data_IF_190926112064
#
_entry.id   IF_190926112064
#
_cell.length_a   1.000
_cell.length_b   1.000
_cell.length_c   1.000
_cell.angle_alpha   90.00
_cell.angle_beta   90.00
_cell.angle_gamma   90.00
#
_symmetry.space_group_name_H-M   'P 1'
#
loop_
_entity.id
_entity.type
_entity.pdbx_description
1 polymer ?
#
# COMPACT_ATOMS: atom_id res chain seq x y z
N UNK A 1 2.93 13.58 -1.05
CA UNK A 1 4.36 13.56 -0.67
C UNK A 1 5.15 12.86 -1.91
N UNK A 2 4.88 11.69 -2.57
CA UNK A 2 4.77 11.31 -3.95
C UNK A 2 4.10 11.51 -4.51
N UNK A 3 4.45 11.37 -6.41
CA UNK A 3 3.37 11.53 -7.28
C UNK A 3 3.86 10.58 -8.24
N UNK A 4 3.82 9.89 -9.09
CA UNK A 4 4.30 8.76 -9.74
C UNK A 4 3.37 9.03 -10.99
N UNK A 5 3.69 9.26 -12.18
CA UNK A 5 2.82 9.77 -13.48
C UNK A 5 3.44 9.00 -14.69
N UNK A 6 2.78 7.25 -15.25
CA UNK A 6 3.21 6.36 -16.21
C UNK A 6 4.97 6.12 -15.88
N UNK A 7 4.98 5.71 -14.88
CA UNK A 7 7.09 5.42 -14.87
C UNK A 7 7.15 3.68 -15.47
N UNK A 8 8.01 3.94 -16.33
CA UNK A 8 8.48 2.98 -17.07
C UNK A 8 9.79 2.37 -16.88
N UNK A 9 10.58 1.35 -16.13
CA UNK A 9 11.48 0.99 -16.25
C UNK A 9 11.66 -0.03 -17.08
N UNK A 10 12.79 0.13 -18.66
CA UNK A 10 13.41 -0.73 -19.10
C UNK A 10 14.77 -1.13 -18.78
N UNK A 11 15.24 -2.38 -18.42
CA UNK A 11 16.99 -2.91 -18.30
C UNK A 11 16.99 -3.28 -19.65
N UNK A 12 18.20 -3.28 -20.36
CA UNK A 12 19.03 -4.13 -21.44
C UNK A 12 19.98 -4.59 -20.62
N UNK A 13 20.43 -6.33 -21.16
CA UNK A 13 21.22 -6.80 -21.42
C UNK A 13 21.65 -7.58 -22.43
N UNK A 14 22.80 -8.78 -22.33
CA UNK A 14 23.09 -9.30 -23.67
C UNK A 14 21.83 -10.46 -24.12
N UNK A 15 20.82 -10.75 -23.40
CA UNK A 15 19.32 -11.11 -23.38
C UNK A 15 18.50 -10.57 -24.00
N UNK A 16 18.60 -9.38 -24.20
CA UNK A 16 17.56 -8.51 -24.71
C UNK A 16 17.34 -7.46 -23.99
N UNK A 17 16.48 -6.58 -24.10
CA UNK A 17 15.25 -5.89 -23.19
C UNK A 17 14.30 -5.88 -22.54
N UNK A 18 14.20 -5.97 -21.31
CA UNK A 18 13.32 -5.98 -20.47
C UNK A 18 12.43 -5.24 -19.58
N UNK A 19 10.89 -5.26 -19.58
CA UNK A 19 10.07 -4.04 -18.90
C UNK A 19 10.03 -4.40 -17.36
N UNK A 20 10.80 -3.57 -16.39
CA UNK A 20 10.63 -4.30 -15.05
C UNK A 20 9.68 -3.14 -14.42
N UNK A 21 8.78 -1.89 -14.42
CA UNK A 21 8.40 -1.00 -14.24
C UNK A 21 6.93 -0.91 -15.72
N UNK A 22 5.94 -0.55 -16.07
CA UNK A 22 5.19 -0.60 -16.76
C UNK A 22 4.06 -0.25 -16.61
N UNK A 23 4.27 1.64 -16.86
CA UNK A 23 3.65 2.83 -16.04
C UNK A 23 2.74 2.73 -14.78
N UNK A 24 3.88 2.71 -13.50
CA UNK A 24 3.16 3.24 -12.33
C UNK A 24 2.77 4.62 -12.07
N UNK A 25 1.59 4.77 -12.01
CA UNK A 25 0.45 6.18 -11.63
C UNK A 25 0.88 5.43 -9.80
N UNK A 26 0.91 6.10 -9.09
CA UNK A 26 0.80 6.17 -7.54
C UNK A 26 1.30 7.61 -7.26
N UNK A 27 -0.08 7.63 -5.61
CA UNK A 27 0.32 8.93 -5.36
C UNK A 27 0.42 8.13 -3.55
N UNK A 28 1.12 8.89 -2.80
CA UNK A 28 1.21 8.99 -1.35
C UNK A 28 1.10 10.30 -0.76
N UNK A 29 0.75 10.53 0.22
CA UNK A 29 0.25 12.00 0.88
C UNK A 29 1.55 11.95 1.72
N UNK A 30 0.96 13.42 2.49
CA UNK A 30 2.02 13.17 3.82
C UNK A 30 1.69 12.63 5.13
N UNK A 31 2.21 12.04 6.13
CA UNK A 31 2.39 11.58 7.13
C UNK A 31 1.85 10.01 6.81
N UNK A 32 1.34 9.62 5.90
CA UNK A 32 1.09 8.26 5.72
C UNK A 32 2.18 7.43 5.96
N UNK A 33 1.84 6.55 6.34
CA UNK A 33 2.93 4.84 6.48
C UNK A 33 2.45 3.60 5.29
N UNK A 34 3.38 3.52 4.36
CA UNK A 34 2.83 3.01 3.06
C UNK A 34 3.36 1.96 3.22
N UNK A 35 2.84 0.56 2.74
CA UNK A 35 3.89 -0.41 2.62
C UNK A 35 3.54 -0.69 1.11
N UNK A 36 4.91 -1.12 -0.06
CA UNK A 36 5.03 -1.88 -0.73
C UNK A 36 4.99 -3.09 -1.08
N UNK A 37 3.89 -3.92 -1.35
CA UNK A 37 4.19 -5.44 -1.28
C UNK A 37 4.10 -6.74 -2.58
N UNK A 38 4.64 -7.42 -2.50
CA UNK A 38 4.50 -8.16 -3.77
C UNK A 38 5.47 -9.56 -3.99
N UNK A 39 5.56 -10.12 -5.11
CA UNK A 39 6.94 -11.33 -5.07
C UNK A 39 7.92 -10.63 -5.58
N UNK A 40 8.87 -11.56 -5.07
CA UNK A 40 10.39 -11.76 -5.48
C UNK A 40 10.28 -10.96 -7.06
N UNK A 41 11.22 -9.94 -7.36
CA UNK A 41 11.46 -9.62 -8.81
C UNK A 41 10.01 -9.18 -9.21
N UNK A 42 9.09 -8.67 -8.61
CA UNK A 42 7.85 -7.75 -9.08
C UNK A 42 8.16 -6.52 -9.61
N UNK A 43 8.98 -5.65 -8.94
CA UNK A 43 9.61 -4.17 -9.45
C UNK A 43 9.69 -3.81 -8.13
N UNK A 44 9.55 -4.15 -6.47
CA UNK A 44 9.59 -3.33 -5.42
C UNK A 44 11.04 -1.95 -5.20
N UNK A 45 11.85 -3.15 -5.40
CA UNK A 45 13.21 -2.42 -5.24
C UNK A 45 13.67 -1.90 -6.04
N UNK A 46 13.16 -1.34 -7.54
CA UNK A 46 12.92 -1.09 -9.02
C UNK A 46 12.44 0.33 -8.37
N UNK A 47 11.30 -0.04 -8.02
CA UNK A 47 10.56 1.25 -7.96
C UNK A 47 10.78 1.87 -6.66
N UNK A 48 11.50 1.64 -5.42
CA UNK A 48 12.07 2.17 -4.48
C UNK A 48 13.63 3.35 -5.42
N UNK A 49 14.45 2.65 -5.87
CA UNK A 49 15.55 3.44 -6.74
C UNK A 49 15.14 4.49 -7.64
N UNK A 50 13.54 4.23 -8.33
CA UNK A 50 13.00 5.30 -8.91
C UNK A 50 12.76 6.19 -7.75
N UNK A 51 11.98 6.06 -6.62
CA UNK A 51 11.19 7.33 -5.78
C UNK A 51 12.81 8.03 -4.83
N UNK A 52 13.95 6.94 -5.09
CA UNK A 52 15.04 7.98 -4.37
C UNK A 52 15.68 8.59 -5.07
N UNK A 53 15.81 8.47 -6.29
CA UNK A 53 16.70 9.17 -7.58
C UNK A 53 18.37 8.38 -7.82
N UNK A 54 18.24 7.25 -7.32
CA UNK A 54 19.29 6.23 -6.72
C UNK A 54 19.41 5.71 -8.46
N UNK A 55 18.73 5.22 -9.48
CA UNK A 55 18.40 5.29 -10.24
C UNK A 55 16.79 5.97 -11.32
N UNK A 56 17.22 5.87 -12.37
CA UNK A 56 16.39 6.63 -13.26
C UNK A 56 15.06 5.78 -14.19
N UNK A 57 14.02 5.99 -14.24
CA UNK A 57 12.90 5.69 -15.33
C UNK A 57 13.47 5.81 -17.03
N UNK A 58 12.78 5.15 -17.61
CA UNK A 58 13.15 4.87 -19.25
C UNK A 58 12.20 6.08 -19.37
N UNK A 59 10.75 6.43 -18.98
CA UNK A 59 9.63 6.99 -19.21
C UNK A 59 8.95 7.53 -17.78
N UNK A 60 7.94 8.17 -17.80
CA UNK A 60 7.33 9.03 -17.15
C UNK A 60 7.77 10.32 -16.62
N UNK A 61 7.05 10.62 -14.80
CA UNK A 61 7.12 11.72 -14.25
C UNK A 61 7.31 11.23 -12.65
N UNK A 62 8.03 11.70 -12.25
CA UNK A 62 8.77 11.73 -10.38
C UNK A 62 8.72 12.55 -9.91
N UNK A 63 7.52 13.22 -9.15
CA UNK A 63 7.08 14.17 -7.78
C UNK A 63 7.97 14.00 -6.31
N UNK A 64 8.73 14.48 -5.91
CA UNK A 64 9.04 13.94 -4.63
C UNK A 64 8.96 14.90 -4.13
N UNK A 65 8.09 15.60 -2.64
CA UNK A 65 8.24 16.62 -1.96
C UNK A 65 7.91 17.45 -2.65
N UNK A 66 6.50 17.78 -3.58
CA UNK A 66 6.52 18.60 -4.79
C UNK A 66 7.53 18.95 -5.97
N UNK A 67 8.74 18.03 -5.97
CA UNK A 67 9.51 18.40 -6.84
C UNK A 67 9.96 17.29 -7.86
N UNK A 68 9.66 17.61 -9.59
CA UNK A 68 9.77 16.72 -9.99
C UNK A 68 11.82 15.99 -10.03
N UNK A 69 12.02 14.91 -9.79
CA UNK A 69 13.69 14.99 -9.38
C UNK A 69 14.53 14.41 -10.69
N UNK A 70 13.99 14.40 -11.46
CA UNK A 70 14.73 13.13 -13.10
C UNK A 70 14.39 14.95 -13.72
N UNK A 71 13.16 16.21 -14.28
CA UNK A 71 13.30 16.98 -15.57
C UNK A 71 14.10 17.88 -15.23
N UNK A 72 13.93 18.31 -13.47
CA UNK A 72 14.72 19.26 -12.82
C UNK A 72 16.03 19.81 -12.59
N UNK A 73 16.51 18.13 -12.13
CA UNK A 73 17.81 18.43 -11.50
C UNK A 73 18.80 17.25 -12.52
N UNK A 74 20.24 17.89 -12.07
CA UNK A 74 21.29 16.67 -13.13
C UNK A 74 21.67 16.37 -11.35
N UNK A 75 22.33 15.24 -12.01
CA UNK A 75 22.83 14.41 -10.51
C UNK A 75 23.56 15.10 -9.38
N UNK A 76 24.50 16.13 -9.16
CA UNK A 76 24.87 16.46 -8.48
C UNK A 76 23.58 17.15 -7.20
N UNK A 77 22.79 17.70 -8.26
CA UNK A 77 21.75 18.30 -7.60
C UNK A 77 20.52 17.54 -6.53
N UNK A 78 20.74 16.80 -7.40
CA UNK A 78 19.53 15.19 -7.06
C UNK A 78 20.32 14.42 -5.65
N UNK A 79 21.44 14.27 -5.56
CA UNK A 79 22.64 13.79 -4.35
C UNK A 79 21.86 14.55 -3.32
N UNK A 80 22.45 16.01 -3.42
CA UNK A 80 22.27 17.04 -2.07
C UNK A 80 20.95 16.91 -1.83
N UNK A 81 20.03 17.33 -3.04
CA UNK A 81 18.58 16.84 -2.63
C UNK A 81 18.28 15.17 -1.90
N UNK A 82 18.50 14.66 -2.20
CA UNK A 82 18.43 13.37 -1.48
C UNK A 82 18.94 13.02 0.04
N UNK A 83 20.28 13.70 0.16
CA UNK A 83 20.27 13.56 1.26
C UNK A 83 19.67 14.80 2.58
N UNK A 84 19.28 15.96 2.02
CA UNK A 84 18.21 16.92 2.46
C UNK A 84 16.99 15.94 2.60
N UNK A 85 16.34 15.44 2.07
CA UNK A 85 15.13 15.79 1.80
C UNK A 85 14.52 13.61 1.67
N UNK A 86 15.33 12.78 1.80
CA UNK A 86 15.52 11.68 2.29
C UNK A 86 15.98 10.51 2.96
N UNK A 87 15.54 9.94 4.33
CA UNK A 87 16.02 9.21 4.69
C UNK A 87 16.42 7.38 3.69
N UNK A 88 16.92 6.90 3.81
CA UNK A 88 16.76 5.50 3.04
C UNK A 88 17.30 4.60 3.97
N UNK A 89 16.46 3.18 3.93
CA UNK A 89 16.87 1.86 4.96
C UNK A 89 16.83 1.12 4.05
N UNK A 90 18.59 0.31 3.86
CA UNK A 90 18.93 -0.67 3.01
C UNK A 90 17.96 -1.82 3.77
N UNK A 91 18.17 -2.83 2.89
CA UNK A 91 18.30 -4.24 3.74
C UNK A 91 19.05 -5.07 4.26
N UNK A 92 20.58 -4.37 3.75
CA UNK A 92 22.13 -4.76 3.62
C UNK A 92 22.37 -3.70 5.09
N UNK A 93 21.71 -3.10 5.32
CA UNK A 93 22.35 -2.21 6.45
C UNK A 93 23.25 -1.01 5.42
N UNK A 94 23.91 -1.81 4.87
CA UNK A 94 25.00 -1.01 4.28
C UNK A 94 26.38 0.45 5.29
N UNK A 95 26.51 -0.26 6.49
CA UNK A 95 26.96 0.56 7.40
C UNK A 95 28.54 0.43 6.78
N UNK A 96 28.84 1.66 7.10
CA UNK A 96 30.85 1.82 6.38
C UNK A 96 31.83 0.76 7.66
N UNK A 97 31.73 -0.44 7.38
CA UNK A 97 32.91 -0.99 8.31
C UNK A 97 33.97 -0.20 9.51
N UNK A 98 34.50 0.22 8.84
CA UNK A 98 35.93 0.73 9.49
C UNK A 98 35.36 1.89 10.06
N UNK A 99 33.84 2.57 10.08
CA UNK A 99 33.54 3.80 11.18
C UNK A 99 33.03 3.36 11.78
N UNK A 100 32.91 3.60 13.59
CA UNK A 100 31.80 3.49 14.48
C UNK A 100 30.29 3.73 14.25
N UNK A 101 29.62 3.26 15.17
CA UNK A 101 28.03 3.42 14.70
C UNK A 101 27.60 5.07 14.73
N UNK A 102 28.44 6.19 16.01
CA UNK A 102 28.58 7.76 15.89
C UNK A 102 29.13 7.62 14.41
N UNK A 103 30.19 8.09 13.72
CA UNK A 103 30.33 8.07 12.87
C UNK A 103 29.38 8.06 11.43
N UNK A 104 29.20 6.63 11.51
CA UNK A 104 28.22 6.54 9.96
C UNK A 104 26.67 6.80 10.45
N UNK A 105 26.67 7.53 11.55
CA UNK A 105 25.00 7.72 11.93
C UNK A 105 25.64 9.76 11.75
N UNK A 106 26.38 10.16 11.58
CA UNK A 106 27.28 11.56 10.93
C UNK A 106 27.13 11.80 9.17
N UNK A 107 27.77 10.63 8.59
CA UNK A 107 27.90 10.71 7.45
C UNK A 107 26.87 11.61 7.05
N UNK A 108 25.53 11.36 6.33
CA UNK A 108 24.74 11.76 5.72
C UNK A 108 24.72 13.32 5.65
N UNK A 109 24.58 13.58 7.24
CA UNK A 109 25.05 15.28 7.92
C UNK A 109 26.43 15.94 7.19
N UNK A 110 27.08 15.16 6.63
CA UNK A 110 28.55 16.07 5.83
C UNK A 110 28.35 16.03 4.74
N UNK A 111 27.94 14.65 3.87
CA UNK A 111 27.60 15.26 2.72
C UNK A 111 26.49 15.86 1.87
N UNK A 112 25.57 16.21 2.96
CA UNK A 112 24.09 16.90 2.61
C UNK A 112 24.36 18.31 3.03
N UNK A 113 25.67 18.83 3.98
CA UNK A 113 26.13 20.38 4.69
C UNK A 113 25.10 20.25 5.42
N UNK A 114 24.28 19.75 6.42
CA UNK A 114 23.51 19.70 7.25
C UNK A 114 23.77 19.96 8.94
N UNK A 115 23.55 20.58 9.35
CA UNK A 115 24.35 21.16 10.63
C UNK A 115 25.72 21.77 11.15
N UNK A 116 26.16 22.39 11.76
CA UNK A 116 27.14 23.15 11.58
C UNK A 116 28.31 21.64 12.17
N UNK A 117 29.32 21.63 12.19
CA UNK A 117 30.63 20.84 12.64
C UNK A 117 30.46 20.08 14.25
N UNK A 118 30.66 20.90 14.37
CA UNK A 118 30.35 21.13 16.18
C UNK A 118 28.80 20.02 16.72
N UNK A 119 27.77 20.38 15.83
CA UNK A 119 26.52 19.93 15.85
C UNK A 119 26.08 18.29 16.02
N UNK A 120 27.01 17.77 15.07
CA UNK A 120 27.19 16.75 14.19
C UNK A 120 26.85 15.40 15.31
N UNK A 121 28.23 15.52 16.07
CA UNK A 121 28.21 14.58 17.37
C UNK A 121 27.22 14.10 18.15
N UNK A 122 26.60 15.31 18.95
CA UNK A 122 25.56 15.71 19.48
C UNK A 122 24.19 15.08 18.60
N UNK A 123 23.89 15.48 17.18
CA UNK A 123 22.76 14.80 16.74
C UNK A 123 22.92 13.42 16.49
N UNK A 124 23.91 12.88 16.33
CA UNK A 124 24.03 11.71 16.23
C UNK A 124 23.74 10.58 16.88
N UNK A 125 24.24 11.48 18.78
CA UNK A 125 24.30 10.48 19.92
C UNK A 125 22.39 10.44 19.81
N UNK A 126 22.16 11.65 19.63
CA UNK A 126 20.50 11.73 19.41
C UNK A 126 19.51 10.79 19.20
N UNK A 127 20.23 10.49 17.75
CA UNK A 127 19.49 9.55 16.69
C UNK A 127 19.79 8.31 17.57
N UNK A 128 20.98 7.62 17.71
CA UNK A 128 21.31 6.98 17.90
C UNK A 128 20.50 6.12 19.55
N UNK A 129 20.37 7.20 19.94
CA UNK A 129 19.67 7.14 21.88
C UNK A 129 18.25 6.44 21.41
N UNK A 130 17.50 7.34 20.07
CA UNK A 130 16.11 7.39 19.63
C UNK A 130 15.89 5.59 19.77
N UNK A 131 16.96 4.90 18.94
CA UNK A 131 17.63 3.74 18.57
C UNK A 131 17.78 2.31 19.58
N UNK A 132 18.08 3.38 20.69
CA UNK A 132 18.40 2.45 21.88
C UNK A 132 19.84 1.45 21.67
N UNK A 133 20.44 2.63 20.80
CA UNK A 133 22.24 2.79 21.01
C UNK A 133 23.45 3.30 21.49
N UNK A 134 22.54 4.37 22.38
CA UNK A 134 24.00 5.55 22.70
C UNK A 134 24.87 4.62 23.66
N UNK A 135 25.19 3.70 23.95
CA UNK A 135 26.04 3.04 24.66
C UNK A 135 26.51 2.41 23.16
N UNK A 136 26.12 2.13 22.35
CA UNK A 136 27.04 1.31 21.65
C UNK A 136 27.93 2.51 20.48
N UNK A 137 27.41 3.54 20.70
CA UNK A 137 28.06 4.83 19.86
C UNK A 137 29.55 4.41 19.39
N UNK A 138 30.48 4.30 19.99
CA UNK A 138 32.16 3.89 19.96
C UNK A 138 31.83 2.57 19.13
N UNK A 139 31.11 1.54 19.15
CA UNK A 139 31.54 0.07 18.53
C UNK A 139 31.27 0.52 17.09
N UNK A 140 32.13 -0.25 16.65
CA UNK A 140 32.47 -0.71 14.80
C UNK A 140 31.19 -1.86 14.38
N UNK A 141 30.77 -1.66 13.50
CA UNK A 141 29.50 -2.68 13.28
C UNK A 141 29.83 -3.99 13.02
N UNK A 142 30.82 -4.07 13.43
CA UNK A 142 31.03 -5.59 13.20
C UNK A 142 30.93 -6.54 15.08
N UNK A 143 30.88 -5.10 15.79
CA UNK A 143 31.05 -5.70 17.17
C UNK A 143 29.39 -5.33 18.10
N UNK A 144 28.91 -5.29 17.24
CA UNK A 144 26.87 -4.85 17.48
C UNK A 144 26.29 -6.25 16.82
N UNK A 145 24.72 -6.70 17.31
CA UNK A 145 24.20 -7.68 16.46
C UNK A 145 23.53 -6.98 15.42
N UNK A 146 22.84 -7.85 14.65
CA UNK A 146 22.38 -7.87 13.12
C UNK A 146 21.04 -6.60 13.34
N UNK A 147 20.38 -6.98 14.25
CA UNK A 147 19.45 -5.70 15.14
C UNK A 147 20.02 -4.46 15.23
N UNK A 148 20.97 -4.10 16.19
CA UNK A 148 21.50 -3.46 16.41
C UNK A 148 22.11 -2.48 15.29
N UNK A 149 23.05 -3.28 14.05
CA UNK A 149 23.02 -2.76 12.98
C UNK A 149 22.07 -2.45 12.07
N UNK A 150 20.74 -2.71 12.09
CA UNK A 150 19.81 -2.30 11.29
C UNK A 150 19.18 -1.04 12.43
N UNK A 151 19.30 -1.19 13.46
CA UNK A 151 18.88 0.13 14.23
C UNK A 151 19.65 1.25 13.85
N UNK A 152 20.93 0.97 14.15
CA UNK A 152 21.62 2.20 13.72
C UNK A 152 21.82 2.60 12.11
N UNK A 153 21.30 1.89 10.95
CA UNK A 153 20.94 2.10 9.82
C UNK A 153 19.64 3.30 9.65
N UNK A 154 18.84 2.71 10.27
CA UNK A 154 17.86 3.80 11.00
C UNK A 154 18.30 4.96 11.27
N UNK A 155 18.90 4.78 12.56
CA UNK A 155 19.20 6.29 12.94
C UNK A 155 20.17 7.20 12.20
N UNK A 156 21.00 6.37 11.07
CA UNK A 156 21.71 7.04 10.01
C UNK A 156 20.91 7.96 9.16
N UNK A 157 19.44 7.10 8.79
CA UNK A 157 18.54 7.84 7.92
C UNK A 157 18.10 8.99 8.35
N UNK A 158 17.62 8.92 9.79
CA UNK A 158 17.14 9.98 10.42
C UNK A 158 18.22 11.40 10.53
N UNK A 159 19.23 11.01 10.40
CA UNK A 159 20.41 12.09 10.65
C UNK A 159 19.96 13.87 10.24
N UNK A 160 19.93 13.21 9.06
CA UNK A 160 19.42 14.70 8.48
C UNK A 160 17.87 15.13 8.72
N UNK A 161 16.96 14.61 9.54
CA UNK A 161 15.52 14.91 10.15
C UNK A 161 14.63 14.65 8.43
N UNK A 162 14.71 13.95 7.92
CA UNK A 162 14.40 13.95 6.33
C UNK A 162 12.24 13.59 6.45
N UNK A 163 11.67 14.56 5.64
CA UNK A 163 10.28 14.25 5.84
C UNK A 163 9.95 13.12 5.02
N UNK A 164 10.96 12.46 4.14
CA UNK A 164 10.40 11.30 3.77
C UNK A 164 11.52 10.02 3.61
N UNK A 165 10.97 8.93 4.77
CA UNK A 165 11.96 7.58 4.94
C UNK A 165 11.26 6.89 4.14
N UNK A 166 12.24 5.88 3.53
CA UNK A 166 12.31 4.67 2.31
C UNK A 166 12.95 3.75 2.79
N UNK A 167 12.02 2.41 2.99
CA UNK A 167 12.68 1.10 3.65
C UNK A 167 12.58 -0.08 2.71
N UNK A 168 13.73 -0.63 2.44
CA UNK A 168 13.49 -1.52 1.82
C UNK A 168 13.64 -3.12 2.84
N UNK A 169 13.03 -3.60 3.14
CA UNK A 169 12.62 -4.89 3.73
C UNK A 169 13.42 -4.41 5.00
N UNK A 170 13.76 -3.28 5.92
CA UNK A 170 13.92 -3.03 7.22
C UNK A 170 13.66 -4.43 7.99
N UNK A 171 12.92 -5.28 8.45
CA UNK A 171 12.88 -6.20 9.30
C UNK A 171 13.47 -7.66 9.09
N UNK A 172 13.40 -8.11 7.74
CA UNK A 172 14.05 -9.27 6.89
C UNK A 172 14.84 -9.87 7.33
N UNK A 173 16.22 -9.20 8.30
CA UNK A 173 16.69 -10.03 8.66
C UNK A 173 17.14 -10.15 10.31
N UNK A 174 15.77 -9.69 10.83
CA UNK A 174 15.55 -9.07 12.24
C UNK A 174 14.79 -10.75 13.28
N UNK A 175 15.00 -10.66 14.39
CA UNK A 175 13.92 -11.60 15.24
C UNK A 175 12.48 -10.97 15.23
N UNK A 176 11.41 -10.90 15.59
CA UNK A 176 10.18 -10.39 16.19
C UNK A 176 10.75 -9.84 16.86
N UNK A 177 11.15 -9.36 17.87
CA UNK A 177 11.02 -8.70 18.85
C UNK A 177 11.39 -7.31 18.62
N UNK A 178 12.89 -7.40 17.71
CA UNK A 178 13.63 -6.39 16.73
C UNK A 178 12.78 -5.64 16.09
N UNK A 179 12.05 -6.52 14.96
CA UNK A 179 11.11 -5.94 13.68
C UNK A 179 10.08 -5.59 14.53
N UNK A 180 9.47 -5.74 15.43
CA UNK A 180 8.03 -5.16 16.00
C UNK A 180 8.58 -3.52 16.87
N UNK A 181 9.73 -3.28 17.50
CA UNK A 181 10.67 -2.52 17.87
C UNK A 181 10.62 -1.01 16.89
N UNK A 182 10.99 -1.64 15.70
CA UNK A 182 11.36 -1.09 14.52
C UNK A 182 10.10 -0.27 13.95
N UNK A 183 8.75 -1.34 13.83
CA UNK A 183 7.42 -0.62 13.34
C UNK A 183 7.36 0.44 14.34
N UNK A 184 6.95 0.03 15.42
CA UNK A 184 6.64 0.68 16.80
C UNK A 184 7.58 2.29 16.32
N UNK A 185 8.91 1.95 16.36
CA UNK A 185 9.49 3.60 15.66
C UNK A 185 9.27 4.42 14.36
N UNK A 186 8.90 3.39 13.57
CA UNK A 186 7.92 4.13 12.51
C UNK A 186 6.98 5.03 12.54
N UNK A 187 5.89 3.92 13.28
CA UNK A 187 4.31 4.54 13.54
C UNK A 187 4.66 5.80 14.88
N UNK A 188 5.58 5.71 15.52
CA UNK A 188 5.70 6.87 16.30
C UNK A 188 6.06 8.23 15.85
N UNK A 189 7.02 8.03 14.09
CA UNK A 189 7.93 8.81 13.27
C UNK A 189 6.41 9.18 12.75
N UNK A 190 5.70 8.29 11.95
CA UNK A 190 4.72 9.12 11.34
C UNK A 190 3.53 9.87 11.78
N UNK A 191 3.27 9.48 13.60
CA UNK A 191 2.15 10.39 13.91
C UNK A 191 3.00 12.02 14.76
N UNK A 192 4.78 11.97 14.33
CA UNK A 192 5.25 13.28 14.76
C UNK A 192 5.14 13.89 13.31
N UNK A 193 4.09 13.04 11.85
CA UNK A 193 4.12 14.07 10.58
C UNK A 193 5.46 13.43 9.71
N UNK A 194 5.67 12.43 9.90
CA UNK A 194 6.78 11.93 8.57
C UNK A 194 6.07 11.26 7.85
N UNK A 195 6.71 10.89 6.65
CA UNK A 195 6.11 9.92 5.69
C UNK A 195 7.13 9.13 5.24
N UNK A 196 6.32 7.37 5.74
CA UNK A 196 7.45 6.31 5.16
C UNK A 196 6.55 5.38 4.90
N UNK A 197 7.58 5.34 3.77
CA UNK A 197 7.33 4.04 2.57
C UNK A 197 8.19 3.05 2.88
N UNK A 198 7.74 1.92 2.87
CA UNK A 198 8.31 0.38 3.48
C UNK A 198 8.34 -0.68 2.19
N UNK A 199 9.25 -0.91 1.65
CA UNK A 199 8.98 -2.06 0.96
C UNK A 199 9.08 -3.31 2.06
N UNK A 200 8.40 -4.36 1.62
CA UNK A 200 8.26 -5.78 3.29
C UNK A 200 7.22 -6.89 2.09
N UNK A 201 7.75 -8.38 2.58
CA UNK A 201 7.22 -9.11 1.91
C UNK A 201 6.34 -9.99 3.14
N UNK A 202 6.55 -9.58 4.27
CA UNK A 202 5.96 -10.12 5.31
C UNK A 202 4.26 -9.63 5.58
N UNK A 203 3.60 -10.19 5.31
CA UNK A 203 1.90 -9.93 5.85
C UNK A 203 1.54 -9.46 6.85
N UNK A 204 2.46 -9.84 8.04
CA UNK A 204 2.01 -8.93 9.44
C UNK A 204 2.22 -7.79 9.36
N UNK A 205 3.16 -7.35 8.85
CA UNK A 205 3.88 -5.96 9.16
C UNK A 205 2.25 -5.05 7.95
N UNK A 206 2.41 -5.80 7.16
CA UNK A 206 0.90 -4.82 5.77
C UNK A 206 -0.15 -4.20 7.01
N UNK A 207 -0.58 -4.85 8.04
CA UNK A 207 -1.50 -4.52 8.67
C UNK A 207 -1.41 -3.20 9.63
N UNK A 208 -0.23 -2.88 10.15
CA UNK A 208 0.17 -2.33 10.64
C UNK A 208 0.03 -0.55 9.86
N UNK A 209 0.70 -0.68 8.53
CA UNK A 209 0.13 0.30 7.44
C UNK A 209 -0.84 0.86 7.41
N UNK A 210 -1.04 2.39 7.10
CA UNK A 210 -2.23 3.07 6.62
C UNK A 210 -2.63 2.38 5.36
N UNK A 211 -1.77 2.10 4.13
CA UNK A 211 -2.32 2.09 3.26
C UNK A 211 -1.02 1.00 2.72
N UNK A 212 -1.54 -0.68 1.83
CA UNK A 212 -1.02 -1.91 1.24
C UNK A 212 -1.04 -1.74 -0.20
N UNK A 213 0.30 -1.20 -0.79
CA UNK A 213 0.09 -1.12 -2.46
C UNK A 213 0.89 -2.15 -2.89
N UNK A 214 -0.32 -3.09 -3.43
CA UNK A 214 0.74 -4.90 -4.29
C UNK A 214 1.04 -4.15 -5.52
N UNK A 215 2.23 -4.54 -5.83
CA UNK A 215 3.12 -4.65 -7.43
C UNK A 215 3.06 -6.10 -7.82
N UNK A 216 2.55 -6.47 -9.11
CA UNK A 216 2.99 -7.43 -9.77
C UNK A 216 2.92 -7.45 -10.70
N UNK A 217 4.15 -8.15 -11.13
CA UNK A 217 4.96 -7.96 -12.91
C UNK A 217 4.97 -7.18 -13.39
N UNK A 218 5.76 -5.84 -12.94
CA UNK A 218 6.22 -4.62 -13.16
C UNK A 218 4.40 -3.20 -12.73
N UNK A 219 3.44 -4.01 -12.70
CA UNK A 219 2.24 -3.33 -12.60
C UNK A 219 1.47 -3.19 -11.11
N UNK A 220 0.48 -2.29 -11.09
CA UNK A 220 0.08 -1.89 -9.42
C UNK A 220 -1.53 -2.99 -9.73
N UNK A 221 -1.86 -3.40 -8.67
CA UNK A 221 -3.30 -3.56 -8.40
C UNK A 221 -4.10 -2.53 -7.62
N UNK A 222 -5.07 -2.59 -7.80
CA UNK A 222 -5.87 -1.48 -7.41
C UNK A 222 -6.28 -2.04 -5.94
N UNK A 223 -6.37 -1.37 -5.18
CA UNK A 223 -6.70 -0.98 -3.99
C UNK A 223 -7.80 -1.65 -3.81
N UNK A 224 -8.56 -0.92 -4.14
CA UNK A 224 -10.20 -1.79 -3.83
C UNK A 224 -10.08 -2.96 -3.76
N UNK A 225 -9.73 -3.27 -5.26
CA UNK A 225 -9.78 -4.80 -5.36
C UNK A 225 -9.28 -6.02 -4.43
N UNK A 226 -7.51 -5.34 -3.80
CA UNK A 226 -6.59 -6.02 -2.57
C UNK A 226 -7.47 -6.34 -1.71
N UNK A 227 -8.43 -5.08 -1.33
CA UNK A 227 -8.96 -5.05 0.09
C UNK A 227 -10.21 -5.49 -0.10
N UNK A 228 -10.88 -5.92 -1.24
CA UNK A 228 -12.44 -6.70 -1.26
C UNK A 228 -11.97 -8.23 -1.79
N UNK A 229 -11.17 -9.00 -2.23
CA UNK A 229 -10.58 -10.05 -2.32
C UNK A 229 -9.13 -10.12 -1.91
N UNK A 230 -8.93 -10.21 -0.73
CA UNK A 230 -7.63 -10.44 0.04
C UNK A 230 -6.88 -11.77 -0.28
N UNK A 231 -7.93 -13.14 -0.39
CA UNK A 231 -7.70 -14.48 -0.84
C UNK A 231 -7.20 -14.45 -2.27
N UNK A 232 -7.03 -13.40 -3.03
CA UNK A 232 -6.95 -13.54 -4.57
C UNK A 232 -5.11 -14.10 -4.58
N UNK A 233 -4.76 -14.60 -5.55
CA UNK A 233 -3.51 -14.80 -6.01
C UNK A 233 -3.23 -13.22 -6.74
N UNK A 234 -1.92 -12.32 -6.39
CA UNK A 234 -1.92 -11.23 -7.18
C UNK A 234 -2.10 -11.11 -8.31
N UNK A 235 -1.80 -12.58 -9.22
CA UNK A 235 -1.67 -12.58 -11.16
C UNK A 235 -3.28 -12.31 -11.39
N UNK A 236 -4.13 -12.91 -9.99
CA UNK A 236 -5.73 -12.47 -10.77
C UNK A 236 -6.24 -11.38 -10.47
N UNK A 237 -5.55 -10.63 -9.23
CA UNK A 237 -6.45 -9.34 -8.38
C UNK A 237 -5.45 -8.30 -10.07
N UNK A 238 -4.01 -8.47 -10.59
CA UNK A 238 -3.87 -7.73 -11.97
C UNK A 238 -5.09 -7.82 -12.64
N UNK A 239 -4.88 -9.33 -13.01
CA UNK A 239 -6.13 -9.47 -13.97
C UNK A 239 -7.47 -8.53 -14.20
N UNK A 240 -7.53 -8.47 -12.96
CA UNK A 240 -9.29 -7.90 -12.60
C UNK A 240 -8.83 -6.30 -12.64
N UNK A 241 -7.82 -5.89 -12.21
CA UNK A 241 -7.53 -4.73 -12.25
C UNK A 241 -7.52 -4.41 -14.07
N UNK A 242 -6.99 -4.83 -15.08
CA UNK A 242 -6.72 -4.29 -16.02
C UNK A 242 -8.31 -4.61 -16.75
N UNK A 243 -9.07 -5.95 -16.36
CA UNK A 243 -10.10 -5.53 -16.88
C UNK A 243 -11.44 -5.08 -16.71
N UNK A 244 -11.38 -4.25 -14.87
CA UNK A 244 -12.27 -3.40 -14.38
C UNK A 244 -12.26 -2.42 -15.42
N UNK A 245 -13.79 -1.98 -15.24
CA UNK A 245 -14.42 -0.87 -15.58
C UNK A 245 -14.86 0.22 -14.49
N UNK A 246 -14.06 1.65 -14.49
CA UNK A 246 -14.45 2.29 -13.44
C UNK A 246 -15.90 3.36 -13.69
N UNK A 247 -16.99 3.48 -13.38
CA UNK A 247 -18.16 3.85 -12.93
C UNK A 247 -18.73 4.72 -11.75
N UNK A 248 -18.88 5.82 -12.20
CA UNK A 248 -19.55 6.86 -11.55
C UNK A 248 -20.51 7.28 -11.12
N UNK A 249 -21.00 7.38 -10.10
CA UNK A 249 -22.98 7.36 -10.03
C UNK A 249 -22.71 8.45 -8.87
N UNK A 250 -24.11 9.04 -9.43
CA UNK A 250 -24.47 10.55 -8.65
C UNK A 250 -25.21 9.58 -7.50
N UNK A 251 -25.30 10.92 -6.21
CA UNK A 251 -25.84 10.63 -5.11
C UNK A 251 -27.15 9.99 -5.13
N UNK A 252 -27.67 8.68 -4.72
CA UNK A 252 -29.25 8.60 -5.09
C UNK A 252 -29.26 7.49 -6.27
N UNK A 253 -28.32 7.43 -7.12
CA UNK A 253 -28.53 6.69 -8.31
C UNK A 253 -28.88 5.33 -8.37
N UNK A 254 -29.32 4.83 -8.65
CA UNK A 254 -29.73 2.98 -8.59
C UNK A 254 -28.37 2.62 -9.49
N UNK A 255 -28.02 1.79 -8.98
CA UNK A 255 -26.30 0.96 -9.54
C UNK A 255 -27.27 -0.53 -9.83
N UNK A 256 -27.78 -0.69 -8.89
CA UNK A 256 -28.79 -2.41 -9.28
C UNK A 256 -30.10 -2.40 -8.68
N UNK A 257 -31.01 -2.45 -9.65
CA UNK A 257 -32.67 -2.71 -9.71
C UNK A 257 -33.02 -3.98 -8.95
N UNK A 258 -33.95 -4.30 -8.30
CA UNK A 258 -34.41 -4.88 -7.59
C UNK A 258 -34.74 -6.48 -9.04
N UNK A 259 -35.09 -7.51 -9.08
CA UNK A 259 -35.30 -8.21 -9.91
C UNK A 259 -34.32 -8.62 -11.05
N UNK A 260 -33.60 -7.37 -11.29
CA UNK A 260 -32.62 -7.02 -12.61
C UNK A 260 -31.80 -8.18 -12.43
N UNK A 261 -31.34 -8.63 -13.73
CA UNK A 261 -29.92 -9.46 -13.64
C UNK A 261 -28.63 -9.17 -13.64
N UNK A 262 -27.73 -9.82 -12.85
CA UNK A 262 -26.65 -9.17 -12.09
C UNK A 262 -25.56 -9.44 -13.53
N UNK A 263 -24.62 -8.75 -14.03
CA UNK A 263 -23.66 -9.29 -15.11
C UNK A 263 -22.44 -9.24 -14.56
N UNK A 264 -22.31 -8.12 -13.58
CA UNK A 264 -21.06 -7.68 -13.08
C UNK A 264 -20.89 -7.54 -11.29
N UNK A 265 -19.63 -7.92 -11.15
CA UNK A 265 -19.28 -7.79 -9.75
C UNK A 265 -18.93 -6.17 -9.71
N UNK A 266 -19.68 -5.70 -8.68
CA UNK A 266 -19.37 -4.25 -8.12
C UNK A 266 -18.28 -4.24 -6.45
N UNK A 267 -17.10 -3.12 -7.38
CA UNK A 267 -16.19 -3.29 -6.05
C UNK A 267 -16.44 -1.64 -5.68
N UNK A 268 -16.60 -1.45 -4.42
CA UNK A 268 -16.98 0.00 -4.03
C UNK A 268 -15.35 0.60 -4.29
N UNK A 269 -15.27 1.69 -4.71
CA UNK A 269 -13.84 2.41 -4.72
C UNK A 269 -13.65 3.42 -3.79
N UNK A 270 -14.37 4.43 -3.68
CA UNK A 270 -14.82 5.56 -3.24
C UNK A 270 -16.22 5.87 -2.80
N UNK A 271 -16.74 6.41 -1.98
CA UNK A 271 -18.46 6.62 -1.34
C UNK A 271 -19.00 5.10 -0.72
N UNK A 272 -20.14 5.26 -1.09
CA UNK A 272 -21.22 4.34 0.43
C UNK A 272 -22.29 4.39 -1.03
N UNK A 273 -22.66 2.77 -0.58
CA UNK A 273 -23.89 2.22 -1.34
C UNK A 273 -24.92 1.72 -0.26
N UNK A 274 -26.46 1.96 -0.41
CA UNK A 274 -27.22 1.34 0.51
C UNK A 274 -27.69 0.45 -0.31
N UNK A 275 -28.24 -0.85 0.13
CA UNK A 275 -28.51 -2.20 -0.67
C UNK A 275 -29.92 -2.02 0.19
N UNK A 276 -30.95 -1.92 -0.52
CA UNK A 276 -32.07 -1.78 0.05
C UNK A 276 -32.96 -2.99 -0.42
N UNK A 277 -34.39 -3.51 0.43
CA UNK A 277 -34.88 -3.84 -0.14
C UNK A 277 -36.51 -3.80 -0.46
N UNK A 278 -36.90 -4.53 -1.23
CA UNK A 278 -38.73 -3.75 -1.78
C UNK A 278 -39.25 -4.72 -0.77
N UNK A 279 -40.21 -4.72 0.20
CA UNK A 279 -41.31 -5.31 0.86
C UNK A 279 -42.61 -5.09 0.86
N UNK A 280 -43.41 -5.50 -0.10
CA UNK A 280 -45.13 -4.90 0.32
C UNK A 280 -44.68 -3.21 -0.05
N UNK A 281 -43.90 -2.78 -1.10
CA UNK A 281 -44.06 -1.66 -1.75
C UNK A 281 -43.40 -0.44 -0.71
N UNK A 282 -42.67 -1.05 0.81
CA UNK A 282 -41.78 -0.20 1.20
C UNK A 282 -40.63 -0.74 1.22
N UNK A 283 -39.49 0.44 1.34
CA UNK A 283 -37.98 0.27 1.22
C UNK A 283 -37.73 -0.20 2.62
N UNK A 284 -36.68 -0.65 2.61
CA UNK A 284 -36.24 -0.79 3.93
C UNK A 284 -34.46 -0.97 3.69
N UNK A 285 -33.98 -0.33 4.04
CA UNK A 285 -32.46 -0.30 4.07
C UNK A 285 -31.83 -1.29 4.95
N UNK A 286 -31.30 -2.36 4.29
CA UNK A 286 -30.40 -3.80 4.43
C UNK A 286 -28.76 -3.69 5.36
N UNK A 287 -27.93 -2.82 4.26
CA UNK A 287 -26.81 -2.39 4.66
C UNK A 287 -26.18 -1.38 4.07
N UNK A 288 -25.52 -0.63 4.58
CA UNK A 288 -24.69 0.08 3.81
C UNK A 288 -23.05 -0.59 3.54
N UNK A 289 -22.61 -0.46 2.36
CA UNK A 289 -21.15 -0.99 1.80
C UNK A 289 -20.20 -0.03 1.47
N UNK A 290 -19.26 0.46 1.89
CA UNK A 290 -18.12 1.52 1.71
C UNK A 290 -17.00 1.15 1.09
N UNK A 291 -16.13 1.78 1.22
CA UNK A 291 -14.79 1.30 0.07
C UNK A 291 -14.04 0.18 0.30
N UNK A 292 -13.66 -0.60 -0.52
CA UNK A 292 -13.20 -1.79 -0.18
C UNK A 292 -14.18 -3.12 -0.56
N UNK A 293 -15.82 -2.69 0.40
CA UNK A 293 -16.71 -3.62 -0.61
C UNK A 293 -16.84 -4.00 -1.61
N UNK A 294 -17.91 -5.10 -1.87
CA UNK A 294 -18.49 -5.57 -3.44
C UNK A 294 -19.91 -5.70 -3.02
N UNK A 295 -20.41 -5.84 -4.50
CA UNK A 295 -22.03 -6.72 -3.79
C UNK A 295 -22.20 -7.11 -5.29
N UNK A 296 -23.36 -7.91 -5.82
CA UNK A 296 -23.32 -8.79 -6.70
C UNK A 296 -22.78 -10.25 -6.71
N UNK A 297 -22.00 -10.22 -5.85
CA UNK A 297 -21.53 -11.87 -5.97
C UNK A 297 -22.32 -12.86 -5.71
N UNK A 298 -23.45 -12.39 -5.33
CA UNK A 298 -24.52 -13.78 -4.87
C UNK A 298 -25.46 -14.19 -5.54
N UNK A 299 -25.60 -13.25 -7.17
CA UNK A 299 -26.02 -13.76 -7.68
C UNK A 299 -25.65 -14.13 -8.90
N UNK A 300 -24.07 -13.91 -8.93
CA UNK A 300 -22.78 -14.63 -9.75
C UNK A 300 -22.93 -15.60 -9.30
N UNK A 301 -22.52 -15.79 -8.28
CA UNK A 301 -22.31 -17.43 -7.56
C UNK A 301 -23.42 -18.60 -7.95
N UNK A 302 -24.82 -17.58 -7.54
CA UNK A 302 -26.22 -18.94 -7.33
C UNK A 302 -26.63 -18.85 -8.57
N UNK A 303 -26.55 -17.44 -9.68
CA UNK A 303 -27.11 -17.59 -10.49
C UNK A 303 -29.00 -16.75 -10.35
N UNK A 304 -29.64 -16.45 -10.99
CA UNK A 304 -30.60 -15.33 -10.56
C UNK A 304 -31.14 -14.12 -10.75
N UNK A 305 -31.75 -13.33 -10.13
CA UNK A 305 -31.89 -12.20 -10.22
C UNK A 305 -31.50 -11.26 -8.54
N UNK A 306 -31.21 -10.18 -8.85
CA UNK A 306 -30.80 -9.40 -8.19
C UNK A 306 -32.21 -9.34 -6.62
N UNK A 307 -31.48 -10.09 -5.39
CA UNK A 307 -32.25 -9.68 -4.17
C UNK A 307 -32.58 -8.67 -3.47
N UNK A 308 -31.87 -7.40 -3.91
CA UNK A 308 -31.67 -6.19 -3.30
C UNK A 308 -31.53 -5.05 -4.52
N UNK A 309 -32.06 -4.26 -4.14
CA UNK A 309 -31.71 -3.10 -5.05
C UNK A 309 -30.35 -2.41 -4.31
N UNK A 310 -29.31 -1.89 -5.37
CA UNK A 310 -28.62 -0.96 -4.53
C UNK A 310 -28.28 0.47 -5.13
N UNK A 311 -28.47 1.32 -4.08
CA UNK A 311 -28.07 2.54 -4.54
C UNK A 311 -27.25 3.27 -4.28
N UNK A 312 -26.47 4.40 -5.03
CA UNK A 312 -25.50 5.37 -4.39
C UNK A 312 -26.05 6.16 -3.07
N UNK A 313 -25.24 5.94 -1.84
CA UNK A 313 -25.98 6.85 -0.78
C UNK A 313 -25.86 8.22 -1.39
N UNK A 314 -26.80 8.99 -0.57
CA UNK A 314 -26.81 10.55 -0.23
C UNK A 314 -26.24 11.63 -0.76
N UNK A 315 -24.99 11.16 0.08
CA UNK A 315 -24.06 11.87 0.87
C UNK A 315 -22.84 12.75 -0.20
N UNK A 316 -22.39 11.71 -1.05
CA UNK A 316 -21.05 11.45 -2.40
C UNK A 316 -21.52 11.18 -3.21
N UNK A 317 -20.67 11.01 -4.02
CA UNK A 317 -20.71 10.07 -5.77
C UNK A 317 -20.25 9.07 -4.72
N UNK A 318 -20.20 7.82 -5.75
CA UNK A 318 -19.61 6.60 -5.74
C UNK A 318 -18.67 6.16 -6.96
N UNK A 319 -17.95 6.45 -6.77
CA UNK A 319 -16.39 5.30 -7.78
C UNK A 319 -17.08 3.95 -7.25
N UNK A 320 -16.88 3.18 -8.15
CA UNK A 320 -16.82 1.57 -8.44
C UNK A 320 -16.37 1.03 -9.41
N UNK A 321 -15.60 -0.18 -9.45
CA UNK A 321 -15.00 -1.13 -10.38
C UNK A 321 -15.97 -2.23 -10.75
N UNK A 322 -16.26 -1.80 -12.31
CA UNK A 322 -16.86 -3.20 -12.33
C UNK A 322 -16.35 -4.35 -12.87
N UNK A 323 -16.88 -5.61 -12.86
CA UNK A 323 -16.13 -6.47 -13.39
C UNK A 323 -16.94 -7.67 -14.02
N UNK A 324 -17.10 -8.31 -15.29
CA UNK A 324 -17.77 -8.63 -16.11
C UNK A 324 -18.27 -10.35 -15.03
N UNK A 325 -19.04 -11.04 -15.30
CA UNK A 325 -19.65 -12.29 -14.71
C UNK A 325 -18.60 -13.29 -15.18
N UNK A 326 -18.40 -13.29 -16.63
CA UNK A 326 -17.64 -14.58 -17.49
C UNK A 326 -16.63 -14.71 -16.95
N UNK A 327 -15.56 -13.44 -16.46
CA UNK A 327 -14.21 -13.21 -15.74
C UNK A 327 -14.23 -13.71 -14.46
N UNK A 328 -15.32 -13.21 -13.49
CA UNK A 328 -15.21 -13.57 -12.29
C UNK A 328 -15.48 -14.93 -12.21
N UNK A 329 -16.35 -15.64 -12.51
CA UNK A 329 -16.18 -16.75 -12.57
C UNK A 329 -15.45 -17.80 -12.66
N UNK A 330 -14.42 -17.57 -13.74
CA UNK A 330 -13.17 -18.09 -14.57
C UNK A 330 -12.17 -18.11 -13.18
N UNK A 331 -12.15 -16.96 -12.57
CA UNK A 331 -11.39 -16.43 -11.85
C UNK A 331 -11.02 -17.16 -10.43
N UNK A 332 -12.42 -17.45 -9.78
CA UNK A 332 -13.38 -17.90 -8.82
C UNK A 332 -12.97 -19.77 -8.87
N UNK A 333 -13.42 -20.17 -10.36
CA UNK A 333 -13.12 -21.55 -10.47
C UNK A 333 -11.21 -21.84 -10.60
N UNK A 334 -10.25 -21.13 -10.70
CA UNK A 334 -8.76 -21.43 -10.59
C UNK A 334 -8.83 -20.64 -9.06
N UNK A 335 -9.33 -20.54 -8.20
CA UNK A 335 -9.07 -19.78 -6.27
C UNK A 335 -9.90 -20.80 -5.64
N UNK A 336 -9.91 -21.62 -5.45
CA UNK A 336 -10.77 -22.62 -4.22
C UNK A 336 -11.14 -21.97 -2.76
N UNK A 337 -9.76 -21.12 -2.81
CA UNK A 337 -9.53 -20.53 -1.16
C UNK A 337 -10.85 -19.28 -1.34
N UNK A 338 -10.05 -18.46 -2.61
CA UNK A 338 -11.57 -17.46 -2.84
C UNK A 338 -12.69 -17.46 -2.87
N UNK A 339 -13.45 -19.31 -3.35
CA UNK A 339 -14.84 -19.35 -3.69
C UNK A 339 -14.80 -20.19 -2.60
N UNK A 340 -14.41 -20.77 -1.31
CA UNK A 340 -14.53 -20.63 -0.28
C UNK A 340 -14.96 -19.86 0.53
N UNK A 341 -14.57 -18.54 0.76
CA UNK A 341 -13.92 -17.29 1.18
C UNK A 341 -15.74 -16.39 0.71
N UNK A 342 -15.83 -16.28 -0.32
CA UNK A 342 -16.67 -15.93 -1.28
C UNK A 342 -18.47 -16.17 -0.40
N UNK A 343 -18.13 -17.78 -0.55
CA UNK A 343 -19.67 -18.76 -0.39
C UNK A 343 -19.65 -18.31 1.49
N UNK A 344 -18.74 -18.22 2.11
CA UNK A 344 -19.45 -18.19 3.66
C UNK A 344 -19.74 -16.56 3.60
N UNK A 345 -19.21 -15.21 2.86
CA UNK A 345 -20.09 -14.20 3.26
C UNK A 345 -21.07 -14.13 2.25
N UNK A 346 -21.67 -14.83 1.23
CA UNK A 346 -23.04 -15.04 0.58
C UNK A 346 -23.60 -15.72 1.46
N UNK A 347 -23.29 -16.60 1.93
CA UNK A 347 -24.23 -17.71 3.74
C UNK A 347 -24.32 -16.39 4.59
N UNK A 348 -23.46 -15.69 4.86
CA UNK A 348 -23.93 -14.86 6.44
C UNK A 348 -25.02 -13.83 5.39
N UNK A 349 -24.78 -12.98 4.31
CA UNK A 349 -25.22 -11.84 3.52
C UNK A 349 -26.83 -12.54 3.66
N UNK A 350 -27.07 -13.62 3.28
CA UNK A 350 -28.28 -14.63 3.26
C UNK A 350 -28.98 -14.85 4.77
N UNK A 351 -28.20 -15.00 5.52
CA UNK A 351 -28.60 -14.70 6.69
C UNK A 351 -29.61 -13.75 7.44
N UNK A 352 -28.60 -12.63 7.01
CA UNK A 352 -28.94 -11.24 7.98
C UNK A 352 -30.26 -11.37 7.23
N UNK A 353 -30.45 -11.16 5.83
CA UNK A 353 -31.42 -10.75 4.56
C UNK A 353 -32.54 -11.47 5.42
N UNK A 354 -32.71 -12.93 5.97
CA UNK A 354 -33.28 -13.74 6.29
C UNK A 354 -34.04 -13.33 7.22
N UNK A 355 -33.28 -12.77 8.41
CA UNK A 355 -33.35 -12.75 10.30
C UNK A 355 -34.17 -11.33 10.12
N UNK A 356 -34.18 -10.11 9.06
CA UNK A 356 -34.87 -8.96 8.78
C UNK A 356 -36.23 -9.19 8.44
N UNK A 357 -36.73 -10.50 7.71
CA UNK A 357 -38.26 -11.17 7.72
C UNK A 357 -38.25 -11.87 9.01
N UNK A 358 -37.47 -12.43 10.46
CA UNK A 358 -38.18 -12.78 11.49
C UNK A 358 -38.69 -11.72 12.60
N UNK A 359 -37.54 -10.78 12.52
CA UNK A 359 -37.74 -9.64 13.48
C UNK A 359 -39.30 -9.37 13.23
N UNK A 360 -39.60 -8.69 11.98
CA UNK A 360 -40.79 -8.22 11.53
C UNK A 360 -42.42 -8.64 12.49
N UNK A 361 -42.24 -10.47 11.76
CA UNK A 361 -43.29 -11.39 11.96
C UNK A 361 -43.37 -11.55 13.50
N UNK A 362 -42.55 -11.19 14.63
CA UNK A 362 -42.58 -10.79 15.89
C UNK A 362 -43.46 -9.88 16.64
N UNK A 363 -42.88 -8.03 15.21
CA UNK A 363 -43.38 -7.01 16.31
C UNK A 363 -45.13 -6.95 15.61
N UNK A 364 -45.52 -7.60 14.47
CA UNK A 364 -46.80 -7.70 14.00
C UNK A 364 -47.68 -8.46 15.16
N UNK A 365 -47.34 -9.33 16.07
CA UNK A 365 -48.10 -10.28 16.58
C UNK A 365 -48.55 -9.63 18.07
#
# INVERSE_FOLDING_TARGET
>A
MIETRGIVKTFKNAAGEFVVLKGIDLTIGRGEFVSIVGKSGSGKSTLLNMITGIDHPTAGQMIVGGTDIYHNMGESQRSRWRGKNLGIVFQFFQLLPMLTLLENVMLPMDYADMFDFDQRPQRAKEMLALVGLEKQASKLPAAVSTGQQQAAAIARALACDPPLLVADEPTGNLDSKSADAIIDLFMKLVSEGKTILMVTHDPSLTSRTHRNIIISDGELIDEAISRSLPQLRHRHMLEMTKKAQRVTYQPGETILDCDQHVDNLFIVKSGAVDVMKKDDGREQQLAQLGAGEFFGEIELLRGGKAIACVRASQEEPVEALTFPRADFLRIIEESPITAEALGKVVEERLAQNAEGKRRKTKDER
#
